data_IF_765240515854
#
_entry.id   IF_765240515854
#
_cell.length_a   1.000
_cell.length_b   1.000
_cell.length_c   1.000
_cell.angle_alpha   90.00
_cell.angle_beta   90.00
_cell.angle_gamma   90.00
#
_symmetry.space_group_name_H-M   'P 1'
#
loop_
_entity.id
_entity.type
_entity.pdbx_description
1 polymer ?
#
# COMPACT_ATOMS: atom_id res chain seq x y z
N UNK A 1 -17.73 61.15 -20.16
CA UNK A 1 -17.08 60.39 -19.40
C UNK A 1 -17.69 59.16 -18.96
N UNK A 2 -17.35 58.35 -20.01
CA UNK A 2 -17.82 56.87 -19.98
C UNK A 2 -17.05 55.72 -18.99
N UNK A 3 -18.18 55.02 -18.37
CA UNK A 3 -17.62 53.89 -17.58
C UNK A 3 -17.46 52.65 -18.47
N UNK A 4 -16.11 52.05 -18.03
CA UNK A 4 -16.27 50.64 -18.82
C UNK A 4 -16.31 49.75 -17.53
N UNK A 5 -17.20 49.02 -18.29
CA UNK A 5 -17.44 47.58 -17.10
C UNK A 5 -16.36 46.72 -17.75
N UNK A 6 -15.52 46.49 -16.72
CA UNK A 6 -14.81 45.41 -16.73
C UNK A 6 -15.51 44.13 -16.74
N UNK A 7 -15.79 43.34 -17.43
CA UNK A 7 -15.89 41.59 -17.35
C UNK A 7 -14.47 40.83 -17.06
N UNK A 8 -14.75 40.61 -16.03
CA UNK A 8 -13.96 39.82 -15.21
C UNK A 8 -14.53 37.81 -16.12
N UNK A 9 -13.78 37.44 -17.11
CA UNK A 9 -13.28 36.05 -17.29
C UNK A 9 -13.07 35.59 -15.95
N UNK A 10 -14.12 34.41 -15.61
CA UNK A 10 -13.95 33.60 -14.60
C UNK A 10 -13.15 32.48 -15.15
N UNK A 11 -11.70 31.88 -15.33
CA UNK A 11 -10.89 30.99 -15.96
C UNK A 11 -11.19 29.67 -15.26
N UNK A 12 -12.45 28.90 -15.09
CA UNK A 12 -12.53 27.71 -14.49
C UNK A 12 -11.55 26.91 -14.99
N UNK A 13 -10.49 26.33 -14.29
CA UNK A 13 -9.79 25.69 -14.43
C UNK A 13 -10.72 24.05 -14.54
N UNK A 14 -10.73 23.72 -15.65
CA UNK A 14 -11.27 21.99 -15.23
C UNK A 14 -10.41 21.03 -14.94
N UNK A 15 -10.63 20.75 -13.89
CA UNK A 15 -9.98 19.50 -12.98
C UNK A 15 -9.72 18.77 -14.23
N UNK A 16 -9.08 18.40 -14.49
CA UNK A 16 -8.67 17.13 -15.42
C UNK A 16 -9.39 16.09 -14.89
N UNK A 17 -10.81 15.47 -15.55
CA UNK A 17 -11.50 14.43 -15.55
C UNK A 17 -10.33 13.21 -15.59
N UNK A 18 -9.84 12.78 -14.44
CA UNK A 18 -9.20 11.53 -14.67
C UNK A 18 -9.38 10.54 -15.56
N UNK A 19 -8.38 10.63 -16.30
CA UNK A 19 -8.26 9.13 -17.59
C UNK A 19 -8.28 8.31 -17.30
N UNK A 20 -9.96 7.47 -17.81
CA UNK A 20 -9.86 5.72 -17.60
C UNK A 20 -8.83 5.37 -18.37
N UNK A 21 -8.94 3.96 -18.04
CA UNK A 21 -7.69 3.49 -18.69
C UNK A 21 -8.26 1.76 -18.44
N UNK A 22 -7.98 0.90 -19.90
CA UNK A 22 -7.69 -0.59 -19.48
C UNK A 22 -6.80 -1.41 -18.61
N UNK A 23 -7.41 -2.49 -17.70
CA UNK A 23 -6.23 -3.35 -17.01
C UNK A 23 -6.67 -4.55 -17.70
N UNK A 24 -6.11 -5.33 -18.55
CA UNK A 24 -6.27 -6.64 -18.73
C UNK A 24 -5.42 -7.39 -17.72
N UNK A 25 -6.02 -8.43 -17.09
CA UNK A 25 -5.59 -9.58 -16.58
C UNK A 25 -5.15 -10.64 -16.86
N UNK A 26 -3.38 -10.72 -16.63
CA UNK A 26 -2.46 -11.21 -17.27
C UNK A 26 -1.91 -12.57 -16.67
N UNK A 27 -2.27 -12.36 -15.07
CA UNK A 27 -2.02 -13.63 -14.16
C UNK A 27 -2.42 -13.59 -12.48
N UNK A 28 -2.59 -14.39 -12.30
CA UNK A 28 -3.11 -14.15 -10.47
C UNK A 28 -2.70 -15.43 -9.76
N UNK A 29 -3.03 -15.28 -8.45
CA UNK A 29 -2.26 -16.30 -7.30
C UNK A 29 -3.19 -15.57 -6.03
N UNK A 30 -3.28 -17.08 -5.61
CA UNK A 30 -3.75 -16.49 -3.45
C UNK A 30 -2.67 -16.33 -2.79
N UNK A 31 -2.71 -15.26 -2.42
CA UNK A 31 -2.18 -14.94 -1.39
C UNK A 31 -2.17 -15.78 0.18
N UNK A 32 -3.57 -15.50 0.17
CA UNK A 32 -3.73 -15.89 1.64
C UNK A 32 -5.55 -16.29 1.04
N UNK A 33 -6.24 -17.28 1.91
CA UNK A 33 -7.68 -18.25 1.95
C UNK A 33 -8.34 -17.07 1.44
N UNK A 34 -8.54 -15.46 1.86
CA UNK A 34 -9.30 -14.52 1.56
C UNK A 34 -8.34 -13.43 0.47
N UNK A 35 -7.09 -13.60 0.41
CA UNK A 35 -6.74 -12.95 -0.45
C UNK A 35 -6.23 -13.21 -2.08
N UNK A 36 -6.30 -12.39 -3.22
CA UNK A 36 -6.18 -12.47 -4.29
C UNK A 36 -4.66 -11.87 -4.79
N UNK A 37 -3.85 -11.94 -5.18
CA UNK A 37 -2.79 -11.45 -6.38
C UNK A 37 -3.25 -11.35 -7.62
N UNK A 38 -3.44 -9.96 -8.26
CA UNK A 38 -3.98 -9.71 -9.39
C UNK A 38 -2.82 -9.00 -10.11
N UNK A 39 -2.49 -9.58 -11.37
CA UNK A 39 -1.36 -8.74 -12.11
C UNK A 39 -2.07 -8.64 -13.59
N UNK A 40 -1.92 -7.23 -14.02
CA UNK A 40 -2.61 -6.70 -15.33
C UNK A 40 -1.63 -5.96 -15.75
N UNK A 41 -1.60 -5.77 -17.49
CA UNK A 41 -1.18 -5.20 -18.50
C UNK A 41 -2.49 -4.42 -19.05
N UNK A 42 -1.81 -3.47 -19.13
CA UNK A 42 -1.96 -2.12 -20.42
C UNK A 42 -2.28 -2.54 -21.59
N UNK A 43 -3.04 -2.64 -22.10
CA UNK A 43 -3.20 -2.99 -23.44
C UNK A 43 -4.17 -1.79 -24.70
N UNK A 44 -3.46 -0.65 -24.11
CA UNK A 44 -3.54 0.94 -24.78
C UNK A 44 -2.23 0.93 -25.28
N UNK A 45 -1.41 0.80 -25.35
CA UNK A 45 -0.36 0.69 -25.73
C UNK A 45 0.70 1.87 -24.97
N UNK A 46 0.24 2.13 -23.32
CA UNK A 46 0.86 3.17 -22.73
C UNK A 46 1.07 2.69 -21.26
N UNK A 47 3.08 3.31 -21.40
CA UNK A 47 2.66 2.75 -19.69
C UNK A 47 2.09 3.45 -18.09
N UNK A 48 1.74 3.36 -17.54
CA UNK A 48 1.32 3.96 -16.36
C UNK A 48 2.60 3.78 -15.11
N UNK A 49 2.80 5.19 -15.52
CA UNK A 49 3.83 5.83 -14.40
C UNK A 49 3.35 6.23 -12.82
N UNK A 50 4.18 5.28 -11.74
CA UNK A 50 3.57 5.89 -10.47
C UNK A 50 4.62 5.50 -9.49
N UNK A 51 4.31 6.46 -8.33
CA UNK A 51 5.57 5.50 -7.36
C UNK A 51 5.09 5.14 -6.17
N UNK A 52 6.26 4.02 -6.07
CA UNK A 52 5.52 3.01 -5.04
C UNK A 52 4.80 3.71 -3.35
N UNK A 53 3.71 3.13 -2.97
CA UNK A 53 2.85 3.44 -2.24
C UNK A 53 1.62 4.26 -2.81
N UNK A 54 1.30 4.84 -4.46
CA UNK A 54 0.24 4.63 -4.62
C UNK A 54 -0.28 3.89 -4.66
N UNK A 55 -1.60 4.23 -5.27
CA UNK A 55 -2.96 3.50 -5.29
C UNK A 55 -3.63 3.60 -7.01
N UNK A 56 -4.58 2.55 -7.42
CA UNK A 56 -5.38 2.78 -8.30
C UNK A 56 -6.79 2.50 -8.15
N UNK A 57 -7.53 3.31 -8.66
CA UNK A 57 -9.15 3.12 -8.87
C UNK A 57 -10.15 2.37 -9.65
N UNK A 58 -10.39 0.74 -9.10
CA UNK A 58 -11.18 -0.08 -10.42
C UNK A 58 -12.68 0.64 -10.46
N UNK A 59 -12.60 0.97 -11.12
CA UNK A 59 -14.14 1.44 -11.72
C UNK A 59 -15.44 0.22 -11.97
N UNK A 60 -16.72 0.14 -11.73
CA UNK A 60 -17.13 -1.24 -11.61
C UNK A 60 -18.95 -0.80 -11.33
N UNK A 61 -20.02 -1.49 -11.57
CA UNK A 61 -21.04 -1.42 -10.99
C UNK A 61 -21.36 -2.37 -9.64
N UNK A 62 -22.51 -1.88 -9.01
CA UNK A 62 -22.98 -2.58 -7.79
C UNK A 62 -24.15 -3.82 -8.42
N UNK A 63 -24.57 -5.04 -7.96
CA UNK A 63 -25.84 -5.32 -8.18
C UNK A 63 -26.57 -4.75 -8.66
N UNK A 64 -26.92 -3.70 -7.83
CA UNK A 64 -28.12 -2.70 -8.39
C UNK A 64 -27.96 -1.47 -9.95
N UNK A 65 -26.88 -2.17 -10.44
CA UNK A 65 -26.45 -1.13 -11.83
C UNK A 65 -26.18 -0.03 -11.18
N UNK A 66 -25.97 0.83 -10.24
CA UNK A 66 -24.97 2.29 -9.63
C UNK A 66 -23.48 1.74 -9.88
N UNK A 67 -22.96 2.90 -10.50
CA UNK A 67 -21.55 2.82 -11.26
C UNK A 67 -21.58 3.36 -9.34
N UNK A 68 -19.66 2.56 -9.14
CA UNK A 68 -19.05 2.37 -7.85
C UNK A 68 -17.39 2.57 -8.18
N UNK A 69 -16.59 2.78 -7.31
CA UNK A 69 -15.25 2.12 -7.35
C UNK A 69 -14.54 2.24 -5.78
N UNK A 70 -13.20 1.14 -6.26
CA UNK A 70 -12.70 0.90 -5.15
C UNK A 70 -11.00 1.20 -5.19
N UNK A 71 -10.22 1.68 -4.41
CA UNK A 71 -9.07 2.04 -4.14
C UNK A 71 -7.88 0.35 -3.67
N UNK A 72 -7.18 0.47 -4.74
CA UNK A 72 -6.34 -0.60 -4.46
C UNK A 72 -4.89 -0.27 -4.55
N UNK A 73 -4.01 -0.39 -3.16
CA UNK A 73 -2.44 0.14 -3.55
C UNK A 73 -1.99 -0.41 -4.34
N UNK A 74 -0.87 0.02 -5.05
CA UNK A 74 0.32 -0.59 -6.11
C UNK A 74 0.94 -1.66 -5.23
N UNK A 75 1.15 -3.13 -5.66
CA UNK A 75 1.94 -4.28 -5.32
C UNK A 75 3.27 -4.14 -6.10
N UNK A 76 3.08 -3.62 -7.53
CA UNK A 76 4.59 -3.95 -8.49
C UNK A 76 5.73 -2.84 -8.09
N UNK A 77 6.85 -4.03 -7.74
CA UNK A 77 8.32 -3.53 -7.45
C UNK A 77 9.06 -3.15 -8.61
N UNK A 78 9.05 -2.49 -8.78
CA UNK A 78 10.32 -2.03 -10.02
C UNK A 78 11.36 -0.81 -9.69
N UNK A 79 12.60 -1.31 -10.14
CA UNK A 79 13.88 -0.77 -10.27
C UNK A 79 14.06 0.65 -10.86
N UNK A 80 13.55 -0.07 -12.09
CA UNK A 80 13.61 1.05 -13.82
C UNK A 80 12.40 2.16 -13.69
N UNK A 81 12.61 2.90 -15.11
CA UNK A 81 11.21 3.65 -15.10
C UNK A 81 10.19 2.83 -15.95
N UNK A 82 9.05 2.61 -15.60
CA UNK A 82 7.64 2.02 -15.84
C UNK A 82 7.24 1.91 -17.32
N UNK A 83 7.34 0.91 -17.87
CA UNK A 83 7.52 0.88 -19.46
C UNK A 83 6.44 0.35 -19.82
N UNK A 84 5.49 0.43 -20.87
CA UNK A 84 4.58 -0.26 -21.90
C UNK A 84 4.02 -1.74 -21.91
N UNK A 85 5.46 -2.42 -21.32
CA UNK A 85 5.22 -3.66 -21.17
C UNK A 85 5.66 -4.72 -19.48
N UNK A 86 5.51 -3.31 -18.60
CA UNK A 86 5.55 -3.81 -17.12
C UNK A 86 4.24 -4.13 -16.87
N UNK A 87 3.97 -4.91 -16.18
CA UNK A 87 2.87 -5.46 -15.33
C UNK A 87 2.04 -4.39 -13.91
N UNK A 88 0.88 -4.04 -13.74
CA UNK A 88 0.63 -3.34 -12.63
C UNK A 88 0.26 -4.63 -11.49
N UNK A 89 0.64 -4.76 -10.30
CA UNK A 89 -0.18 -5.90 -9.50
C UNK A 89 -0.79 -4.87 -8.49
N UNK A 90 -1.60 -5.60 -7.60
CA UNK A 90 -2.37 -5.26 -6.76
C UNK A 90 -2.68 -6.25 -5.95
N UNK A 91 -2.90 -6.40 -4.38
CA UNK A 91 -4.07 -7.14 -3.67
C UNK A 91 -5.10 -7.11 -3.27
N UNK A 92 -6.06 -8.04 -3.55
CA UNK A 92 -7.32 -7.66 -3.34
C UNK A 92 -7.62 -9.08 -2.32
N UNK A 93 -8.22 -8.31 -1.14
CA UNK A 93 -9.60 -9.12 0.36
C UNK A 93 -10.21 -9.20 -0.41
N UNK A 94 -10.75 -10.85 -0.10
CA UNK A 94 -12.43 -10.75 0.03
C UNK A 94 -13.28 -10.69 0.81
N UNK A 95 -13.98 -10.05 0.89
CA UNK A 95 -14.98 -9.45 1.78
C UNK A 95 -16.49 -10.35 1.65
N UNK A 96 -17.43 -11.02 2.31
CA UNK A 96 -18.13 -11.85 2.30
C UNK A 96 -19.63 -10.79 1.82
N UNK A 97 -19.80 -11.04 0.86
CA UNK A 97 -20.93 -10.30 0.03
C UNK A 97 -20.86 -8.64 -0.65
N UNK A 98 -19.44 -8.40 -0.48
CA UNK A 98 -19.15 -7.44 -1.63
C UNK A 98 -18.98 -6.94 -2.97
N UNK A 99 -19.48 -6.22 -3.56
CA UNK A 99 -19.41 -6.37 -5.02
C UNK A 99 -18.45 -6.21 -5.24
N UNK A 100 -16.93 -5.31 -4.82
CA UNK A 100 -15.74 -5.51 -5.54
C UNK A 100 -14.76 -7.35 -5.47
N UNK A 101 -15.80 -7.83 -4.26
CA UNK A 101 -15.04 -9.54 -3.96
C UNK A 101 -16.10 -10.17 -5.31
N UNK A 102 -17.00 -10.07 -6.02
CA UNK A 102 -17.77 -11.05 -6.80
C UNK A 102 -17.34 -10.16 -8.01
N UNK A 103 -16.75 -9.39 -8.25
CA UNK A 103 -16.02 -8.39 -9.59
C UNK A 103 -14.69 -9.57 -9.67
N UNK A 104 -13.76 -9.43 -8.71
CA UNK A 104 -12.54 -9.66 -8.59
C UNK A 104 -12.74 -11.76 -8.37
N UNK A 105 -13.51 -12.26 -8.14
CA UNK A 105 -13.97 -13.91 -8.17
C UNK A 105 -14.00 -14.42 -9.21
N UNK A 106 -15.00 -13.45 -10.03
CA UNK A 106 -15.18 -13.48 -11.68
C UNK A 106 -14.44 -13.36 -12.73
N UNK A 107 -13.64 -12.71 -12.14
CA UNK A 107 -12.07 -12.27 -13.19
C UNK A 107 -11.78 -13.21 -13.45
N UNK A 108 -11.49 -13.44 -14.71
CA UNK A 108 -10.66 -14.23 -15.59
C UNK A 108 -9.29 -13.94 -16.62
N UNK A 109 -7.95 -14.52 -16.91
CA UNK A 109 -7.21 -14.17 -17.22
C UNK A 109 -7.94 -13.75 -18.64
N UNK A 110 -7.36 -12.45 -19.47
CA UNK A 110 -7.87 -12.29 -20.69
C UNK A 110 -8.73 -11.03 -20.58
N UNK A 111 -9.88 -10.93 -19.56
CA UNK A 111 -10.47 -10.21 -19.21
C UNK A 111 -10.09 -9.13 -18.91
N UNK A 112 -10.69 -7.95 -18.67
CA UNK A 112 -10.18 -5.93 -18.52
C UNK A 112 -11.12 -5.91 -17.86
N UNK A 113 -10.60 -4.89 -16.51
CA UNK A 113 -11.40 -4.02 -16.01
C UNK A 113 -11.01 -2.19 -16.57
N UNK A 114 -11.95 -1.83 -15.86
CA UNK A 114 -11.76 -0.03 -16.22
C UNK A 114 -11.13 0.36 -14.97
N UNK A 115 -9.98 1.32 -14.63
CA UNK A 115 -9.20 2.03 -13.94
C UNK A 115 -9.18 3.66 -14.05
N UNK A 116 -8.55 4.39 -12.77
CA UNK A 116 -7.98 5.58 -13.17
C UNK A 116 -7.09 5.62 -11.72
N UNK A 117 -6.24 6.70 -12.15
CA UNK A 117 -4.77 6.59 -11.53
C UNK A 117 -3.85 7.39 -12.40
N UNK A 118 -2.62 6.98 -11.40
CA UNK A 118 -2.67 6.72 -9.96
C UNK A 118 -2.84 7.66 -8.96
N UNK A 119 -3.35 7.24 -8.16
CA UNK A 119 -3.62 8.09 -6.99
C UNK A 119 -2.56 8.12 -5.67
N UNK A 120 -2.93 9.13 -4.44
CA UNK A 120 -2.49 8.93 -3.49
C UNK A 120 -1.17 9.47 -3.06
N UNK A 121 -0.41 10.13 -1.22
CA UNK A 121 0.31 10.19 -1.17
C UNK A 121 1.36 9.61 -0.22
N UNK A 122 0.91 8.37 -0.19
CA UNK A 122 1.75 7.38 1.48
C UNK A 122 2.92 6.78 0.45
N UNK A 123 3.92 8.01 0.08
CA UNK A 123 4.87 7.33 -0.68
C UNK A 123 6.30 8.18 0.19
N UNK A 124 7.57 6.86 0.51
CA UNK A 124 8.52 7.22 0.06
C UNK A 124 8.70 8.84 0.03
N UNK A 125 9.64 9.41 0.78
CA UNK A 125 10.13 11.24 0.65
C UNK A 125 11.40 11.05 0.37
N UNK A 126 12.10 11.31 -0.68
CA UNK A 126 13.38 11.77 -0.30
C UNK A 126 13.81 12.97 0.14
N UNK A 127 13.25 13.74 0.50
CA UNK A 127 13.50 14.95 1.18
C UNK A 127 13.50 14.54 2.78
N UNK A 128 12.95 13.52 3.37
CA UNK A 128 12.76 13.10 4.58
C UNK A 128 14.46 12.54 5.21
N UNK A 129 14.61 13.49 6.19
CA UNK A 129 16.27 13.23 6.73
C UNK A 129 16.35 12.23 7.80
N UNK A 130 14.87 11.08 7.94
CA UNK A 130 14.92 10.03 9.20
C UNK A 130 15.96 8.97 8.90
N UNK A 131 16.54 8.50 9.82
CA UNK A 131 17.77 7.42 10.35
C UNK A 131 17.11 6.08 9.98
N UNK A 132 16.16 6.16 10.34
CA UNK A 132 15.13 4.29 10.52
C UNK A 132 14.08 5.02 10.32
N UNK A 133 12.91 3.96 9.37
CA UNK A 133 12.13 4.03 8.92
C UNK A 133 10.92 2.81 9.87
N UNK A 134 9.81 3.01 10.12
CA UNK A 134 8.68 2.07 10.94
C UNK A 134 7.89 1.98 9.68
N UNK A 135 7.65 0.51 9.31
CA UNK A 135 6.76 0.05 8.18
C UNK A 135 5.76 -0.79 9.18
N UNK A 136 4.51 -0.31 10.01
CA UNK A 136 3.44 -0.61 10.30
C UNK A 136 2.18 -1.23 9.58
N UNK A 137 2.00 -2.44 9.46
CA UNK A 137 0.61 -2.77 8.51
C UNK A 137 -0.13 -3.68 9.24
N UNK A 138 -1.08 -4.43 8.19
CA UNK A 138 -2.20 -5.19 8.94
C UNK A 138 -3.24 -6.15 7.43
N UNK A 139 -2.99 -6.89 7.09
CA UNK A 139 -3.90 -7.69 5.91
C UNK A 139 -2.87 -6.85 4.41
N UNK A 140 -3.80 -6.48 4.08
CA UNK A 140 -3.50 -6.19 2.29
C UNK A 140 -2.58 -4.29 2.72
N UNK A 141 -2.63 -3.92 3.95
CA UNK A 141 -1.89 -2.51 3.82
C UNK A 141 -0.32 -2.72 3.53
N UNK A 142 0.17 -4.19 3.61
CA UNK A 142 1.47 -4.48 3.68
C UNK A 142 1.97 -4.07 1.61
N UNK A 143 0.83 -4.30 0.80
CA UNK A 143 0.96 -3.98 0.37
C UNK A 143 1.76 -2.63 -0.98
N UNK A 144 1.62 -1.56 -0.60
CA UNK A 144 2.96 -0.47 -0.48
C UNK A 144 4.05 -0.75 -0.25
N UNK A 145 4.25 -1.54 0.86
CA UNK A 145 5.68 -1.40 1.59
C UNK A 145 6.30 -2.62 0.62
N UNK A 146 5.82 -3.73 -0.04
CA UNK A 146 5.83 -4.52 -0.74
C UNK A 146 6.81 -3.69 -2.39
N UNK A 147 5.59 -3.09 -2.62
CA UNK A 147 6.06 -1.68 -3.78
C UNK A 147 7.49 -0.92 -3.83
N UNK A 148 7.58 -0.65 -2.44
CA UNK A 148 8.91 0.28 -1.83
C UNK A 148 9.93 -0.64 -1.35
N UNK A 149 10.03 -1.81 -1.67
CA UNK A 149 11.17 -2.59 -1.38
C UNK A 149 12.56 -2.38 -2.11
N UNK A 150 12.38 -1.71 -3.25
CA UNK A 150 13.79 -1.45 -4.25
C UNK A 150 14.09 0.17 -3.31
N UNK A 151 12.89 0.51 -3.44
CA UNK A 151 13.49 2.15 -2.99
C UNK A 151 13.94 2.24 -1.95
N UNK A 152 13.52 1.44 -0.34
CA UNK A 152 14.03 1.19 0.48
C UNK A 152 15.41 0.43 0.35
N UNK A 153 15.94 -0.18 -0.51
CA UNK A 153 17.11 -0.85 -0.71
C UNK A 153 18.02 0.43 -1.21
N UNK A 154 17.39 0.78 -1.93
CA UNK A 154 18.82 2.25 -2.39
C UNK A 154 18.81 3.58 -1.39
N UNK A 155 17.52 3.37 -0.40
CA UNK A 155 18.00 4.34 0.69
C UNK A 155 18.74 3.58 1.33
N UNK A 156 18.84 2.48 2.24
CA UNK A 156 19.87 1.56 3.01
C UNK A 156 21.17 1.94 2.28
N UNK A 157 21.13 1.87 0.63
CA UNK A 157 22.45 1.18 0.15
C UNK A 157 23.50 2.77 0.55
N UNK A 158 22.55 4.62 -0.34
CA UNK A 158 23.07 4.93 -0.06
C UNK A 158 22.92 6.07 1.16
N UNK A 159 22.50 5.84 1.93
CA UNK A 159 21.86 6.79 3.35
C UNK A 159 22.22 6.28 4.33
N UNK A 160 22.38 4.45 4.61
CA UNK A 160 22.61 4.19 5.97
C UNK A 160 21.45 3.77 6.46
N UNK A 161 19.99 4.45 6.18
CA UNK A 161 19.17 3.87 6.94
C UNK A 161 18.81 2.90 7.47
N UNK A 162 17.98 2.43 8.43
CA UNK A 162 17.56 1.60 9.22
C UNK A 162 15.72 1.25 8.71
N UNK A 163 15.50 -0.23 8.43
CA UNK A 163 14.11 0.04 8.33
C UNK A 163 13.20 -1.34 9.51
N UNK A 164 12.52 -1.38 9.81
CA UNK A 164 11.78 -2.43 10.36
C UNK A 164 10.13 -2.06 10.18
N UNK A 165 9.99 -3.67 9.29
CA UNK A 165 8.52 -3.84 8.81
C UNK A 165 7.59 -4.61 9.76
N UNK A 166 7.10 -4.12 10.43
CA UNK A 166 5.64 -4.66 11.71
C UNK A 166 4.79 -5.73 11.14
N UNK A 167 4.55 -6.50 11.05
CA UNK A 167 3.41 -7.44 9.77
C UNK A 167 2.61 -7.97 10.80
N UNK A 168 1.41 -7.17 10.98
CA UNK A 168 -0.06 -8.13 11.95
C UNK A 168 -0.49 -8.87 10.95
N UNK A 169 -0.71 -10.15 11.35
CA UNK A 169 -1.70 -11.16 10.84
C UNK A 169 -2.54 -11.93 12.07
N UNK A 170 -3.27 -12.58 11.76
CA UNK A 170 -4.22 -13.95 12.53
C UNK A 170 -2.78 -14.75 12.70
N UNK A 171 -2.59 -15.31 11.70
CA UNK A 171 -1.85 -16.89 11.69
C UNK A 171 -0.66 -16.82 10.37
N UNK A 172 -0.25 -17.75 10.47
CA UNK A 172 1.02 -17.65 9.22
C UNK A 172 -0.22 -17.37 7.88
N UNK A 173 -0.92 -18.14 7.52
CA UNK A 173 -1.68 -18.39 6.37
C UNK A 173 -2.06 -17.04 6.16
N UNK A 174 -2.32 -16.12 7.03
CA UNK A 174 -2.68 -14.86 6.70
C UNK A 174 -1.42 -13.77 6.65
N UNK A 175 -0.26 -14.14 6.21
CA UNK A 175 0.42 -13.43 6.36
C UNK A 175 1.12 -13.60 4.37
N UNK A 176 0.39 -12.59 3.94
CA UNK A 176 0.79 -12.17 2.23
C UNK A 176 2.01 -12.07 2.06
N UNK A 177 2.86 -12.12 0.62
CA UNK A 177 3.96 -12.05 0.25
C UNK A 177 5.26 -12.34 1.22
N UNK A 178 5.12 -12.89 2.73
CA UNK A 178 6.37 -13.61 3.27
C UNK A 178 7.50 -13.24 2.89
N UNK A 179 7.13 -14.07 1.55
CA UNK A 179 8.62 -14.60 0.75
C UNK A 179 9.50 -13.74 0.68
N UNK A 180 8.34 -12.58 0.00
CA UNK A 180 9.02 -11.09 -0.49
C UNK A 180 9.90 -10.64 0.60
N UNK A 181 9.19 -10.51 1.63
CA UNK A 181 9.47 -10.00 2.96
C UNK A 181 11.12 -10.78 3.35
N UNK A 182 10.67 -12.10 3.61
CA UNK A 182 11.98 -12.80 4.18
C UNK A 182 13.29 -12.56 3.68
N UNK A 183 12.86 -12.84 1.82
CA UNK A 183 13.92 -13.07 0.92
C UNK A 183 15.19 -11.43 0.89
N UNK A 184 14.27 -10.43 1.07
CA UNK A 184 14.49 -8.82 1.57
C UNK A 184 15.44 -8.76 2.37
N UNK A 185 14.75 -9.47 3.80
CA UNK A 185 15.37 -9.03 5.28
C UNK A 185 16.90 -9.83 5.01
N UNK A 186 16.87 -11.17 4.63
CA UNK A 186 18.13 -11.93 4.38
C UNK A 186 19.24 -11.36 3.55
N UNK A 187 18.54 -10.75 2.43
CA UNK A 187 19.94 -9.90 1.63
C UNK A 187 20.31 -8.72 1.96
N UNK A 188 19.22 -7.99 3.20
CA UNK A 188 19.89 -6.80 3.31
C UNK A 188 19.16 -6.61 5.21
N UNK A 189 20.82 -7.07 5.58
CA UNK A 189 20.83 -6.69 6.80
C UNK A 189 20.48 -5.39 7.74
N UNK A 190 20.14 -4.45 6.99
CA UNK A 190 19.57 -2.84 7.93
C UNK A 190 17.90 -3.02 7.40
N UNK A 191 17.48 -4.14 6.91
CA UNK A 191 15.96 -4.64 7.10
C UNK A 191 15.66 -5.63 8.20
N UNK A 192 14.81 -5.27 9.49
CA UNK A 192 13.83 -6.29 10.02
C UNK A 192 12.66 -6.70 9.99
N UNK A 193 12.33 -7.84 9.34
CA UNK A 193 11.21 -7.60 8.96
C UNK A 193 10.15 -9.25 10.79
N UNK A 194 9.22 -7.68 11.08
CA UNK A 194 9.17 -8.46 12.48
C UNK A 194 7.64 -9.06 12.07
N UNK A 195 7.07 -10.02 11.53
CA UNK A 195 5.46 -10.67 11.74
C UNK A 195 5.05 -10.90 13.28
N UNK A 196 3.88 -10.20 13.18
CA UNK A 196 2.93 -10.22 14.84
C UNK A 196 1.94 -10.99 14.27
N UNK A 197 1.39 -11.69 15.20
CA UNK A 197 0.39 -13.39 15.12
C UNK A 197 -0.38 -12.65 16.26
N UNK A 198 -1.70 -12.62 15.99
CA UNK A 198 -2.49 -12.29 16.68
C UNK A 198 -3.03 -13.48 17.39
N UNK A 199 -3.43 -14.78 16.83
CA UNK A 199 -3.57 -15.91 17.22
C UNK A 199 -2.42 -16.54 17.81
N UNK A 200 -1.76 -16.83 16.60
CA UNK A 200 -0.80 -18.26 17.30
C UNK A 200 0.14 -18.01 16.16
N UNK A 201 1.90 -17.68 17.11
CA UNK A 201 2.91 -17.89 16.43
C UNK A 201 3.20 -19.50 16.19
N UNK A 202 3.40 -19.57 14.99
CA UNK A 202 4.02 -20.58 14.37
C UNK A 202 5.62 -21.16 14.83
N UNK A 203 5.34 -23.06 15.15
CA UNK A 203 6.02 -23.37 15.85
C UNK A 203 7.82 -22.80 15.16
N UNK A 204 8.09 -23.15 13.70
CA UNK A 204 9.05 -22.79 13.18
C UNK A 204 9.37 -21.40 12.96
N UNK A 205 8.84 -20.42 13.42
CA UNK A 205 8.49 -18.74 13.40
C UNK A 205 10.20 -18.49 13.79
N UNK A 206 10.51 -17.14 12.85
CA UNK A 206 12.12 -16.44 13.38
C UNK A 206 12.31 -15.94 14.50
N UNK A 207 12.85 -15.43 15.15
CA UNK A 207 13.58 -14.83 15.91
C UNK A 207 12.75 -13.65 16.25
N UNK A 208 12.64 -13.09 15.45
CA UNK A 208 11.56 -12.09 15.00
C UNK A 208 10.44 -11.90 15.08
N UNK A 209 9.79 -12.67 14.79
CA UNK A 209 8.25 -13.00 15.35
C UNK A 209 7.87 -12.98 16.94
N UNK A 210 6.79 -12.11 16.61
CA UNK A 210 6.13 -11.53 18.24
C UNK A 210 4.35 -12.60 17.91
N UNK A 211 4.17 -12.36 19.15
CA UNK A 211 2.67 -12.81 19.70
C UNK A 211 2.02 -11.06 20.13
N UNK A 212 1.05 -10.91 19.71
CA UNK A 212 0.15 -10.20 20.02
C UNK A 212 -0.54 -9.01 18.71
N UNK A 213 -0.12 -7.92 18.92
CA UNK A 213 -0.76 -6.61 18.08
C UNK A 213 0.08 -5.92 17.80
N UNK A 214 0.56 -5.60 16.25
CA UNK A 214 1.87 -4.55 15.91
C UNK A 214 2.03 -3.30 16.79
N UNK A 215 0.71 -2.65 17.36
CA UNK A 215 1.42 -1.27 18.47
C UNK A 215 1.59 -2.24 19.74
N UNK A 216 1.82 -3.16 20.00
CA UNK A 216 2.24 -4.10 21.17
C UNK A 216 3.43 -4.13 21.61
N UNK A 217 4.09 -4.48 20.23
CA UNK A 217 5.52 -4.43 20.04
C UNK A 217 6.11 -3.21 19.57
N UNK A 218 5.27 -1.85 19.35
CA UNK A 218 6.47 -0.76 19.37
C UNK A 218 7.29 -0.41 20.84
N UNK A 219 6.94 -0.88 21.86
CA UNK A 219 8.02 -0.53 22.73
C UNK A 219 9.03 -1.11 22.96
N UNK A 220 9.42 -2.06 22.27
CA UNK A 220 10.61 -2.83 21.98
C UNK A 220 11.40 -2.53 20.99
N UNK A 221 10.93 -1.38 20.23
CA UNK A 221 11.60 -0.64 19.10
C UNK A 221 12.06 0.71 19.53
N UNK A 222 11.52 1.06 20.94
CA UNK A 222 12.04 2.06 21.59
C UNK A 222 12.13 3.23 20.37
N UNK A 223 10.93 3.34 19.97
CA UNK A 223 10.96 4.75 18.83
C UNK A 223 11.22 6.18 19.51
N UNK A 224 12.10 6.89 18.39
CA UNK A 224 12.68 7.86 18.72
C UNK A 224 12.24 8.87 17.89
N UNK A 225 11.72 10.21 18.01
CA UNK A 225 10.86 11.24 17.36
C UNK A 225 12.35 12.57 16.69
N UNK A 226 13.28 12.13 16.96
CA UNK A 226 14.74 12.78 16.28
C UNK A 226 14.82 11.85 15.24
N UNK A 227 14.95 10.88 15.09
CA UNK A 227 15.46 9.35 14.57
C UNK A 227 14.52 8.76 12.99
N UNK A 228 13.48 8.66 13.76
CA UNK A 228 12.19 8.17 13.50
C UNK A 228 11.32 8.48 12.34
N UNK A 229 10.83 7.73 11.18
CA UNK A 229 9.27 8.21 11.13
C UNK A 229 8.73 6.55 10.24
N UNK A 230 7.12 6.84 10.78
CA UNK A 230 6.40 5.71 10.62
C UNK A 230 5.25 6.15 9.73
N UNK A 231 5.08 4.81 8.90
CA UNK A 231 4.25 4.45 7.94
C UNK A 231 3.50 3.47 8.56
N UNK A 232 2.22 3.67 8.91
CA UNK A 232 1.06 2.92 9.20
C UNK A 232 0.48 2.37 7.92
N UNK A 233 -0.11 1.59 7.70
CA UNK A 233 -1.53 1.20 6.57
C UNK A 233 -2.23 0.28 7.05
N UNK A 234 -3.76 -0.25 6.76
CA UNK A 234 -3.99 -0.89 6.65
C UNK A 234 -5.65 -0.85 7.65
N UNK A 235 -5.65 -2.04 8.70
CA UNK A 235 -6.83 -1.82 9.49
C UNK A 235 -7.19 -0.13 10.23
N UNK A 236 -7.96 0.38 9.88
CA UNK A 236 -8.38 1.39 10.70
C UNK A 236 -8.19 1.50 12.53
N UNK A 237 -8.89 0.69 12.80
CA UNK A 237 -7.96 0.39 14.52
C UNK A 237 -6.89 0.35 14.89
N UNK A 238 -6.05 -0.28 13.98
CA UNK A 238 -4.29 -0.51 14.42
C UNK A 238 -3.71 0.73 13.47
N UNK A 239 -3.98 1.62 13.17
CA UNK A 239 -3.60 2.72 12.17
C UNK A 239 -4.41 3.71 13.63
N UNK A 240 -4.85 3.95 14.22
CA UNK A 240 -4.94 4.58 15.06
C UNK A 240 -4.28 3.76 16.24
N UNK A 241 -4.48 3.24 16.78
CA UNK A 241 -3.61 2.63 18.08
C UNK A 241 -2.39 2.72 18.35
N UNK A 242 -1.69 2.85 16.53
CA UNK A 242 -0.29 1.99 16.29
C UNK A 242 0.28 3.88 16.49
N UNK A 243 -0.76 5.08 16.33
CA UNK A 243 -0.15 6.34 15.61
C UNK A 243 -0.61 7.04 17.49
N UNK A 244 -1.17 6.82 18.03
CA UNK A 244 -1.39 7.19 19.82
C UNK A 244 -0.23 6.54 20.66
N UNK A 245 0.19 5.27 19.88
CA UNK A 245 1.55 5.01 20.99
C UNK A 245 2.91 5.51 20.52
N UNK A 246 3.04 6.02 19.05
CA UNK A 246 3.92 6.25 18.55
C UNK A 246 4.04 8.16 18.87
N UNK A 247 3.12 8.99 18.97
CA UNK A 247 3.16 10.02 19.64
C UNK A 247 3.54 9.87 21.04
N UNK A 248 2.87 8.91 21.74
CA UNK A 248 3.60 8.90 23.32
C UNK A 248 4.84 8.61 23.65
N UNK A 249 5.67 7.76 22.83
CA UNK A 249 7.00 7.98 22.00
C UNK A 249 7.85 9.19 21.40
N UNK A 250 6.97 10.04 21.22
CA UNK A 250 7.28 11.43 21.07
C UNK A 250 7.84 11.81 19.74
N UNK A 251 6.94 10.69 18.61
CA UNK A 251 6.95 11.02 17.33
C UNK A 251 5.58 12.26 16.71
N UNK A 252 6.38 13.21 16.13
CA UNK A 252 5.36 14.01 16.02
C UNK A 252 4.70 13.60 14.92
N UNK A 253 3.35 14.25 14.64
CA UNK A 253 2.50 14.14 13.74
C UNK A 253 2.52 14.26 12.33
N UNK A 254 3.98 14.53 11.82
CA UNK A 254 4.54 14.96 10.48
C UNK A 254 5.42 14.05 10.31
N UNK A 255 5.90 13.29 11.27
CA UNK A 255 6.71 12.04 11.19
C UNK A 255 5.91 10.58 11.10
N UNK A 256 4.61 10.51 11.02
CA UNK A 256 3.63 9.40 11.02
C UNK A 256 2.20 9.69 9.70
N UNK A 257 2.95 8.92 8.60
CA UNK A 257 2.08 8.75 7.50
C UNK A 257 1.16 7.70 7.66
N UNK A 258 -0.49 8.00 6.60
CA UNK A 258 -1.39 7.08 7.80
C UNK A 258 -1.67 7.20 6.33
N UNK A 259 -2.41 5.85 5.96
CA UNK A 259 -3.55 5.26 5.72
C UNK A 259 -4.16 3.80 5.58
N UNK A 260 -5.46 4.13 5.78
CA UNK A 260 -6.46 3.37 6.36
C UNK A 260 -7.39 2.81 5.38
N UNK A 261 -7.45 1.45 5.60
CA UNK A 261 -8.36 0.70 4.52
C UNK A 261 -9.46 -0.06 5.35
N UNK A 262 -11.00 0.83 4.81
CA UNK A 262 -12.15 1.29 4.88
C UNK A 262 -12.55 0.21 4.11
N UNK A 263 -13.45 -1.25 4.54
CA UNK A 263 -13.83 -1.92 4.00
C UNK A 263 -15.12 -1.50 4.06
N UNK A 264 -15.96 -0.99 2.76
CA UNK A 264 -17.14 -0.82 2.62
C UNK A 264 -17.98 -1.99 2.00
N UNK A 265 -18.98 -2.50 2.93
CA UNK A 265 -19.97 -3.51 2.70
C UNK A 265 -20.94 -2.72 1.74
#
# INVERSE_FOLDING_TARGET
MGLAARTGRFFFTEVPVADHFPLKLVGSRMLAPSVRHLEFARDDGQALDFIAGQFIQVHFNNPDGSPTKRSYSLATQHDHAFGVNDTVEIAVSFVPGGAASALFTALDEGQQIQCSGPYGRFCLNDKDQNARYLLIGTGTGVTPYRAMLPQLKQMMDTRGVEVVLLFGSRTEEDLIYREDFYAFAAENPKFRFMPCFSREVPANATADARRGYVQEQLAELVPNGAHDIAYLCGNPNMVDASFEALKEFGLSVHHIRREKYVSSK
#
